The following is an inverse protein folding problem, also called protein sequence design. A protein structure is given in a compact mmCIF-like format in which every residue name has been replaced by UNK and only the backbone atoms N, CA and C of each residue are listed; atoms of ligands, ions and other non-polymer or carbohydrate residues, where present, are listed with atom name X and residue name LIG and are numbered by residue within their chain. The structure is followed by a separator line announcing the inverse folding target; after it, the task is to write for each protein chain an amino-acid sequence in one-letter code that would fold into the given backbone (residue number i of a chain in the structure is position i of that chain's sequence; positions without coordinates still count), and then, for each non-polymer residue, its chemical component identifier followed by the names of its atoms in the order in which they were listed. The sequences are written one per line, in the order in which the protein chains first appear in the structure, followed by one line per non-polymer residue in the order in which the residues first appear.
data_IF_458550287149
#
_entry.id   IF_458550287149
#
_cell.length_a   1.000
_cell.length_b   1.000
_cell.length_c   1.000
_cell.angle_alpha   90.00
_cell.angle_beta   90.00
_cell.angle_gamma   90.00
#
_symmetry.space_group_name_H-M   'P 1'
#
loop_
_entity.id
_entity.type
_entity.pdbx_description
1 polymer ?
#
# COMPACT_ATOMS: atom_id res chain seq x y z
N UNK A 1 26.52 3.24 -19.34
CA UNK A 1 25.12 4.15 -18.53
C UNK A 1 26.19 5.21 -17.47
N UNK A 2 26.16 6.96 -18.28
CA UNK A 2 26.55 7.49 -17.09
C UNK A 2 25.63 8.24 -16.03
N UNK A 3 26.10 8.39 -15.25
CA UNK A 3 25.87 8.86 -13.85
C UNK A 3 24.96 9.70 -13.85
N UNK A 4 24.64 10.23 -14.77
CA UNK A 4 23.44 11.26 -14.90
C UNK A 4 22.32 10.44 -15.46
N UNK A 5 22.72 9.69 -16.06
CA UNK A 5 21.27 8.64 -16.73
C UNK A 5 20.85 7.86 -15.59
N UNK A 6 21.66 7.11 -14.67
CA UNK A 6 21.28 6.47 -13.67
C UNK A 6 20.54 6.92 -12.54
N UNK A 7 21.18 8.20 -12.28
CA UNK A 7 20.62 9.84 -11.15
C UNK A 7 18.94 9.71 -11.96
N UNK A 8 18.53 10.13 -13.14
CA UNK A 8 17.52 10.01 -13.87
C UNK A 8 16.56 9.25 -13.37
N UNK A 9 17.17 7.76 -14.14
CA UNK A 9 16.06 6.63 -13.60
C UNK A 9 15.56 6.20 -12.02
N UNK A 10 16.84 6.59 -11.18
CA UNK A 10 16.66 6.33 -9.56
C UNK A 10 15.49 7.14 -8.98
N UNK A 11 15.20 8.60 -9.71
CA UNK A 11 14.69 9.37 -9.57
C UNK A 11 12.67 9.31 -10.15
N UNK A 12 12.80 8.75 -10.99
CA UNK A 12 11.38 8.03 -12.35
C UNK A 12 11.54 6.94 -11.13
N UNK A 13 12.35 6.16 -10.86
CA UNK A 13 11.37 4.90 -10.18
C UNK A 13 11.10 5.23 -8.43
N UNK A 14 11.81 6.35 -8.13
CA UNK A 14 11.15 6.55 -6.83
C UNK A 14 9.84 7.27 -6.99
N UNK A 15 9.31 8.18 -8.15
CA UNK A 15 8.43 8.60 -8.36
C UNK A 15 7.21 7.35 -8.57
N UNK A 16 7.32 6.53 -9.35
CA UNK A 16 6.25 4.85 -9.41
C UNK A 16 6.16 4.62 -7.93
N UNK A 17 7.55 4.66 -6.91
CA UNK A 17 7.12 3.75 -6.16
C UNK A 17 6.10 4.51 -5.17
N UNK A 18 6.37 6.02 -5.04
CA UNK A 18 5.76 6.84 -4.20
C UNK A 18 4.10 6.56 -4.89
N UNK A 19 4.28 6.74 -6.16
CA UNK A 19 2.47 6.78 -6.70
C UNK A 19 1.86 5.05 -6.16
N UNK A 20 2.41 4.09 -6.27
CA UNK A 20 1.82 2.88 -5.09
C UNK A 20 1.65 3.22 -4.40
N UNK A 21 2.70 3.82 -3.26
CA UNK A 21 1.81 4.05 -1.64
C UNK A 21 0.86 4.87 -1.61
N UNK A 22 0.36 5.79 -2.39
CA UNK A 22 -0.71 6.52 -2.51
C UNK A 22 -1.83 5.54 -2.97
N UNK A 23 -1.46 5.00 -4.24
CA UNK A 23 -3.15 4.13 -4.41
C UNK A 23 -3.10 2.98 -3.42
N UNK A 24 -2.25 2.45 -3.25
CA UNK A 24 -2.26 1.54 -1.94
C UNK A 24 -2.92 2.22 -1.05
N UNK A 25 -2.57 3.35 -0.45
CA UNK A 25 -3.21 4.43 0.74
C UNK A 25 -4.88 4.41 0.22
N UNK A 26 -5.17 5.25 -0.87
CA UNK A 26 -6.40 5.14 -1.57
C UNK A 26 -6.99 3.96 -1.45
N UNK A 27 -6.73 2.49 -2.25
CA UNK A 27 -7.42 1.84 -1.95
C UNK A 27 -7.69 0.90 -0.06
N UNK A 28 -6.74 1.20 0.79
CA UNK A 28 -7.25 1.13 2.55
C UNK A 28 -8.32 2.10 2.43
N UNK A 29 -7.90 2.83 2.59
CA UNK A 29 -9.22 3.89 2.51
C UNK A 29 -10.67 3.37 2.00
N UNK A 30 -10.84 3.37 0.84
CA UNK A 30 -11.91 2.77 0.05
C UNK A 30 -12.47 1.70 0.81
N UNK A 31 -11.54 0.54 1.18
CA UNK A 31 -12.16 -0.36 1.27
C UNK A 31 -12.56 0.13 3.07
N UNK A 32 -12.00 0.47 3.54
CA UNK A 32 -11.89 0.81 5.44
C UNK A 32 -13.45 1.90 4.69
N UNK A 33 -14.05 2.58 4.26
CA UNK A 33 -15.23 3.47 4.01
C UNK A 33 -16.41 2.28 3.44
N UNK A 34 -16.29 1.52 2.66
CA UNK A 34 -16.76 0.48 2.22
C UNK A 34 -17.14 -0.42 3.33
N UNK A 35 -16.42 -0.58 4.21
CA UNK A 35 -16.72 -1.79 5.19
C UNK A 35 -17.63 -0.88 6.03
N UNK A 36 -17.27 0.46 6.22
CA UNK A 36 -18.29 1.11 7.59
C UNK A 36 -19.44 1.05 7.10
N UNK A 37 -19.88 1.53 5.24
CA UNK A 37 -21.14 1.88 4.92
C UNK A 37 -22.18 0.61 4.76
N UNK A 38 -21.23 -0.33 4.10
CA UNK A 38 -21.67 -1.82 3.46
C UNK A 38 -20.82 -2.99 4.80
N UNK A 39 -20.67 -3.16 5.37
CA UNK A 39 -19.85 -3.88 5.98
C UNK A 39 -21.58 -4.78 6.59
N UNK A 40 -22.49 -4.49 6.83
CA UNK A 40 -24.11 -5.00 7.04
C UNK A 40 -24.27 -5.47 6.22
N UNK A 41 -24.41 -5.05 4.84
CA UNK A 41 -25.56 -5.85 3.69
C UNK A 41 -23.80 -6.68 3.22
N UNK A 42 -23.13 -6.42 2.91
CA UNK A 42 -21.87 -7.75 2.55
C UNK A 42 -21.83 -8.80 3.96
N UNK A 43 -21.93 -8.25 4.84
CA UNK A 43 -22.11 -9.32 6.22
C UNK A 43 -23.43 -10.52 5.31
N UNK A 44 -24.23 -9.99 5.39
CA UNK A 44 -25.72 -10.33 5.19
C UNK A 44 -25.49 -11.48 3.36
N UNK A 45 -24.31 -10.67 2.99
CA UNK A 45 -25.04 -11.37 1.46
C UNK A 45 -23.60 -12.41 1.62
N UNK A 46 -22.42 -12.45 2.00
CA UNK A 46 -21.57 -12.87 2.65
C UNK A 46 -21.72 -14.49 3.13
N UNK A 47 -23.46 -14.50 4.22
CA UNK A 47 -23.32 -15.61 5.01
C UNK A 47 -24.06 -16.19 4.05
N UNK A 48 -25.34 -15.91 3.29
CA UNK A 48 -25.55 -16.53 2.77
C UNK A 48 -25.05 -17.85 1.66
N UNK A 49 -23.64 -16.99 1.57
CA UNK A 49 -22.55 -18.18 0.23
C UNK A 49 -22.14 -19.04 1.25
N UNK A 50 -21.47 -18.67 2.63
CA UNK A 50 -20.70 -19.30 3.43
C UNK A 50 -20.84 -19.08 4.78
N UNK A 51 -20.78 -20.29 5.71
CA UNK A 51 -21.02 -19.80 7.45
C UNK A 51 -19.86 -19.39 7.92
N UNK A 52 -20.17 -17.84 7.85
CA UNK A 52 -19.88 -17.05 8.10
C UNK A 52 -19.92 -16.29 9.42
N UNK A 53 -19.34 -16.44 10.79
CA UNK A 53 -19.59 -15.72 12.11
C UNK A 53 -19.48 -14.30 12.09
N UNK A 54 -19.72 -13.12 12.38
CA UNK A 54 -19.68 -11.96 12.32
C UNK A 54 -18.23 -11.85 12.77
N UNK A 55 -18.13 -12.49 13.48
CA UNK A 55 -16.52 -12.15 14.10
C UNK A 55 -15.40 -12.66 12.86
N UNK A 56 -15.67 -13.43 12.44
CA UNK A 56 -14.33 -13.81 11.34
C UNK A 56 -14.65 -13.13 10.05
N UNK A 57 -15.76 -12.66 9.71
CA UNK A 57 -16.30 -11.59 8.61
C UNK A 57 -15.52 -10.38 9.05
N UNK A 58 -14.86 -10.01 10.40
CA UNK A 58 -14.65 -9.17 10.67
C UNK A 58 -13.10 -8.66 10.36
N UNK A 59 -12.67 -10.02 11.06
CA UNK A 59 -11.20 -10.45 10.97
C UNK A 59 -10.98 -10.21 9.94
N UNK A 60 -11.70 -11.21 9.09
CA UNK A 60 -10.95 -11.38 7.29
C UNK A 60 -10.65 -9.82 6.96
N UNK A 61 -11.49 -8.93 6.83
CA UNK A 61 -11.57 -7.72 6.40
C UNK A 61 -10.63 -6.55 7.24
N UNK A 62 -10.08 -7.33 8.34
CA UNK A 62 -9.32 -6.31 9.67
C UNK A 62 -7.69 -6.89 8.72
N UNK A 63 -7.69 -8.33 9.07
CA UNK A 63 -6.16 -8.74 8.32
C UNK A 63 -6.17 -8.96 6.71
N UNK A 64 -6.98 -8.33 6.23
CA UNK A 64 -7.03 -8.06 4.89
C UNK A 64 -6.44 -6.47 4.50
N UNK A 65 -6.99 -5.51 5.41
CA UNK A 65 -6.68 -4.33 5.30
C UNK A 65 -4.91 -4.14 6.30
N UNK A 66 -4.51 -4.98 7.31
CA UNK A 66 -3.40 -4.92 7.73
C UNK A 66 -2.44 -5.51 6.93
N UNK A 67 -2.54 -6.37 6.39
CA UNK A 67 -1.70 -7.13 5.09
C UNK A 67 -1.56 -6.23 3.58
N UNK A 68 -2.73 -5.60 3.28
CA UNK A 68 -1.98 -4.56 2.48
C UNK A 68 -1.60 -3.76 2.74
N UNK A 69 -1.56 -2.92 3.77
CA UNK A 69 -1.23 -2.13 4.40
C UNK A 69 0.62 -2.08 4.51
N UNK A 70 0.55 -3.87 5.03
CA UNK A 70 2.41 -3.73 5.49
C UNK A 70 3.16 -4.56 4.12
N UNK A 71 2.42 -4.68 3.05
CA UNK A 71 3.09 -4.94 1.82
C UNK A 71 3.07 -3.70 1.61
N UNK A 72 2.30 -2.66 1.19
CA UNK A 72 2.45 -1.47 0.88
C UNK A 72 3.46 -0.67 1.14
N UNK A 73 4.23 -0.58 2.46
CA UNK A 73 5.52 -0.93 3.59
C UNK A 73 6.67 -1.12 2.72
N UNK A 74 6.81 -1.95 3.12
CA UNK A 74 7.52 -3.20 2.90
C UNK A 74 8.09 -3.13 1.15
N UNK A 75 7.63 -3.58 0.34
CA UNK A 75 7.49 -3.20 -1.06
C UNK A 75 7.42 -1.65 -1.96
N UNK A 76 6.98 -0.88 -1.45
CA UNK A 76 6.51 0.89 -2.36
C UNK A 76 7.43 1.81 -1.33
N UNK A 77 7.18 1.67 0.16
CA UNK A 77 7.25 2.86 1.16
C UNK A 77 9.35 2.78 1.46
N UNK A 78 9.52 1.23 2.04
CA UNK A 78 10.77 1.03 1.84
C UNK A 78 11.99 1.23 0.56
N UNK A 79 11.41 0.76 -0.15
CA UNK A 79 12.47 0.95 -1.67
C UNK A 79 12.65 2.44 -1.86
N UNK A 80 11.16 2.83 -2.15
CA UNK A 80 11.28 5.02 -2.01
C UNK A 80 12.16 5.88 -1.17
N UNK A 81 12.35 5.08 -0.24
CA UNK A 81 12.88 5.99 1.26
C UNK A 81 14.28 5.65 0.93
N UNK A 82 14.62 3.85 0.42
CA UNK A 82 15.81 3.67 0.32
C UNK A 82 16.87 4.59 -0.70
N UNK A 83 15.90 4.77 -1.67
CA UNK A 83 16.59 5.54 -2.68
C UNK A 83 16.42 7.26 -2.33
N UNK A 84 15.80 7.64 -2.07
CA UNK A 84 15.91 9.48 -1.73
C UNK A 84 16.97 9.31 -0.48
N UNK A 85 17.17 8.22 0.12
CA UNK A 85 18.45 8.69 1.25
C UNK A 85 19.41 8.34 0.62
N UNK A 86 19.84 7.35 -0.39
CA UNK A 86 20.82 7.14 -1.41
C UNK A 86 21.10 8.70 -2.28
N UNK A 87 19.99 9.26 -2.55
CA UNK A 87 20.09 10.13 -3.44
C UNK A 87 20.66 11.30 -2.87
N UNK A 88 20.05 11.64 -1.26
CA UNK A 88 20.37 12.83 -0.63
C UNK A 88 22.07 12.99 -0.24
N UNK A 89 22.40 11.42 0.13
CA UNK A 89 23.60 11.49 0.37
C UNK A 89 24.94 11.47 -0.64
N UNK A 90 24.25 11.48 -1.84
CA UNK A 90 24.84 11.79 -3.30
C UNK A 90 25.39 13.30 -2.97
N UNK A 91 24.05 13.96 -2.77
CA UNK A 91 24.54 15.37 -2.98
C UNK A 91 24.92 16.08 -1.87
N UNK A 92 25.50 15.45 -1.16
CA UNK A 92 25.82 16.13 0.43
C UNK A 92 27.58 15.64 0.32
N UNK A 93 27.96 14.74 -0.99
CA UNK A 93 29.77 14.58 -0.95
C UNK A 93 30.10 15.26 -2.02
N UNK A 94 28.83 15.46 -3.30
CA UNK A 94 29.55 16.38 -4.47
C UNK A 94 29.68 17.54 -4.20
#
# INVERSE_FOLDING_TARGET
MNNDEMDYLLDRLSDVLISCVILSTLFLLLWFVYYLLAGDWTYKVHSRFFELSRRDFDLVNYWGMAITKVLSIVFFLFPYLSIKILMRKKRRIK
#
